data_IF_435734119369
#
_entry.id   IF_435734119369
#
_cell.length_a   1.000
_cell.length_b   1.000
_cell.length_c   1.000
_cell.angle_alpha   90.00
_cell.angle_beta   90.00
_cell.angle_gamma   90.00
#
_symmetry.space_group_name_H-M   'P 1'
#
loop_
_entity.id
_entity.type
_entity.pdbx_description
1 polymer ?
#
# COMPACT_ATOMS: atom_id res chain seq x y z
N UNK A 1 -23.32 4.21 -18.33
CA UNK A 1 -22.82 3.80 -17.10
C UNK A 1 -23.32 4.61 -16.17
N UNK A 2 -24.07 4.04 -15.57
CA UNK A 2 -24.76 4.76 -14.00
C UNK A 2 -23.86 5.55 -13.12
N UNK A 3 -24.27 6.91 -12.78
CA UNK A 3 -23.21 7.84 -11.95
C UNK A 3 -22.82 7.24 -10.97
N UNK A 4 -23.70 5.96 -10.12
CA UNK A 4 -22.94 5.38 -9.31
C UNK A 4 -21.61 4.46 -9.46
N UNK A 5 -21.82 4.17 -10.97
CA UNK A 5 -20.68 3.04 -11.07
C UNK A 5 -19.35 4.18 -11.48
N UNK A 6 -19.84 4.67 -11.77
CA UNK A 6 -18.52 6.05 -12.03
C UNK A 6 -17.89 6.59 -11.22
N UNK A 7 -18.96 7.00 -9.73
CA UNK A 7 -18.45 7.26 -8.38
C UNK A 7 -17.46 5.97 -7.78
N UNK A 8 -17.82 4.87 -7.38
CA UNK A 8 -17.32 3.69 -7.14
C UNK A 8 -15.84 3.68 -7.80
N UNK A 9 -16.09 3.53 -9.15
CA UNK A 9 -14.62 3.20 -10.10
C UNK A 9 -13.74 5.01 -9.59
N UNK A 10 -14.67 5.98 -9.62
CA UNK A 10 -13.28 6.85 -9.16
C UNK A 10 -12.81 6.70 -7.61
N UNK A 11 -13.59 6.23 -6.89
CA UNK A 11 -13.39 5.78 -5.38
C UNK A 11 -12.07 5.08 -5.13
N UNK A 12 -11.95 3.94 -6.16
CA UNK A 12 -10.82 2.64 -6.14
C UNK A 12 -9.90 3.33 -6.98
N UNK A 13 -9.83 3.83 -8.00
CA UNK A 13 -8.91 5.49 -8.52
C UNK A 13 -8.41 6.01 -7.52
N UNK A 14 -8.84 6.47 -6.66
CA UNK A 14 -8.46 7.50 -5.69
C UNK A 14 -7.65 6.62 -4.47
N UNK A 15 -7.97 5.69 -4.21
CA UNK A 15 -7.40 4.69 -3.17
C UNK A 15 -6.20 3.94 -3.70
N UNK A 16 -6.21 3.57 -4.83
CA UNK A 16 -5.26 2.66 -5.62
C UNK A 16 -4.06 4.22 -5.77
N UNK A 17 -4.33 5.14 -6.18
CA UNK A 17 -3.10 6.49 -6.13
C UNK A 17 -2.45 6.87 -4.65
N UNK A 18 -3.82 6.78 -3.75
CA UNK A 18 -2.85 6.84 -2.56
C UNK A 18 -2.17 5.70 -1.75
N UNK A 19 -2.48 4.10 -2.25
CA UNK A 19 -1.63 3.31 -2.15
C UNK A 19 -0.49 3.23 -2.60
N UNK A 20 -0.94 3.68 -3.92
CA UNK A 20 0.89 3.97 -5.18
C UNK A 20 1.75 5.16 -3.85
N UNK A 21 0.71 6.24 -3.75
CA UNK A 21 1.93 7.36 -3.28
C UNK A 21 2.60 6.69 -1.62
N UNK A 22 1.95 6.08 -1.07
CA UNK A 22 2.20 5.65 0.03
C UNK A 22 3.42 4.69 -0.21
N UNK A 23 3.36 3.41 -1.08
CA UNK A 23 4.50 2.82 -1.45
C UNK A 23 5.50 3.21 -1.94
N UNK A 24 5.65 4.71 -2.53
CA UNK A 24 6.53 5.41 -3.66
C UNK A 24 7.13 6.30 -1.97
N UNK A 25 6.59 6.89 -1.18
CA UNK A 25 6.91 7.25 -0.03
C UNK A 25 7.85 6.52 0.69
N UNK A 26 7.15 5.02 1.01
CA UNK A 26 8.54 4.13 1.84
C UNK A 26 9.48 3.82 1.26
N UNK A 27 9.17 3.69 -0.50
CA UNK A 27 10.88 3.43 -1.03
C UNK A 27 11.89 4.87 -1.31
N UNK A 28 11.16 5.84 -0.84
CA UNK A 28 11.77 7.29 -0.28
C UNK A 28 13.04 7.30 0.46
N UNK A 29 12.27 5.97 1.54
CA UNK A 29 12.59 5.88 2.90
C UNK A 29 11.40 7.29 3.78
N UNK A 30 11.13 7.62 3.60
CA UNK A 30 9.56 8.68 3.95
C UNK A 30 8.99 7.95 5.01
N UNK A 31 8.59 8.39 6.86
CA UNK A 31 7.94 8.04 7.12
C UNK A 31 5.93 8.33 6.87
N UNK A 32 5.31 7.04 7.16
CA UNK A 32 4.07 7.39 6.87
C UNK A 32 3.19 7.03 8.04
N UNK A 33 2.40 8.03 8.40
CA UNK A 33 1.44 8.09 9.45
C UNK A 33 -0.35 7.99 9.07
N UNK A 34 -0.47 7.78 7.69
CA UNK A 34 -1.70 7.34 7.52
C UNK A 34 -2.05 6.17 7.58
N UNK A 35 -2.61 5.57 8.40
CA UNK A 35 -2.70 4.44 8.54
C UNK A 35 -4.46 3.94 8.05
N UNK A 36 -5.17 4.66 8.04
CA UNK A 36 -6.70 4.41 7.49
C UNK A 36 -7.03 5.54 6.47
N UNK A 37 -7.97 5.11 5.36
CA UNK A 37 -8.75 5.88 4.39
C UNK A 37 -10.29 6.39 4.68
N UNK A 38 -10.29 7.45 4.80
CA UNK A 38 -11.63 7.76 4.68
C UNK A 38 -12.49 8.23 3.41
N UNK A 39 -13.48 7.43 2.84
CA UNK A 39 -14.33 7.37 1.48
C UNK A 39 -15.74 7.95 1.46
N UNK A 40 -16.18 8.68 0.84
CA UNK A 40 -17.70 9.12 1.06
C UNK A 40 -18.48 7.78 -0.19
N UNK A 41 -19.13 6.77 0.17
CA UNK A 41 -19.31 5.85 -0.88
C UNK A 41 -21.48 5.81 -0.79
N UNK A 42 -21.96 5.49 -1.61
CA UNK A 42 -23.56 5.73 -2.18
C UNK A 42 -23.71 4.09 -1.89
N UNK A 43 -24.61 4.17 -0.48
CA UNK A 43 -25.19 3.12 -0.15
C UNK A 43 -26.33 2.75 0.06
N UNK A 44 -27.28 1.11 -0.25
CA UNK A 44 -28.79 1.48 -0.27
C UNK A 44 -29.05 0.96 0.95
N UNK A 45 -29.31 1.78 2.17
CA UNK A 45 -30.18 1.77 3.71
C UNK A 45 -31.29 1.47 3.40
N UNK A 46 -31.54 0.28 4.46
CA UNK A 46 -33.10 -0.14 4.63
C UNK A 46 -33.44 0.79 5.34
N UNK A 47 -34.66 1.68 5.56
CA UNK A 47 -35.24 2.11 6.26
C UNK A 47 -36.25 1.39 7.36
N UNK A 48 -36.16 2.15 8.25
CA UNK A 48 -37.77 1.25 9.02
C UNK A 48 -39.02 1.06 8.23
N UNK A 49 -39.49 1.11 7.42
CA UNK A 49 -40.47 1.52 6.65
C UNK A 49 -40.38 -0.23 5.43
N UNK A 50 -38.76 -0.30 5.86
CA UNK A 50 -38.46 -1.76 4.81
C UNK A 50 -38.22 -0.98 3.06
N UNK A 51 -38.41 0.03 3.22
CA UNK A 51 -38.09 1.05 1.49
C UNK A 51 -36.45 1.06 1.62
N UNK A 52 -35.57 0.90 0.56
CA UNK A 52 -33.87 1.14 0.28
C UNK A 52 -34.30 2.36 -0.19
N UNK A 53 -33.55 3.25 0.61
CA UNK A 53 -32.71 4.57 0.24
C UNK A 53 -31.25 4.91 -0.11
N UNK A 54 -31.17 5.25 -0.98
CA UNK A 54 -29.75 5.81 -1.23
C UNK A 54 -29.27 6.55 -0.48
N UNK A 55 -28.14 6.58 0.54
CA UNK A 55 -27.27 7.79 1.21
C UNK A 55 -26.29 7.93 1.24
N UNK A 56 -25.73 8.62 0.90
CA UNK A 56 -24.21 9.06 1.52
C UNK A 56 -23.53 8.42 3.05
N UNK A 57 -23.07 7.24 2.61
CA UNK A 57 -22.18 7.00 4.14
C UNK A 57 -20.86 7.09 3.66
N UNK A 58 -19.64 7.23 5.10
CA UNK A 58 -18.34 7.30 5.29
C UNK A 58 -18.29 5.78 5.51
N UNK A 59 -17.26 5.33 4.71
CA UNK A 59 -16.76 4.33 4.71
C UNK A 59 -14.79 4.86 5.22
N UNK A 60 -14.61 3.86 6.17
CA UNK A 60 -13.41 4.28 6.82
C UNK A 60 -12.62 3.08 6.38
N UNK A 61 -11.19 2.57 5.99
CA UNK A 61 -10.60 1.59 5.41
C UNK A 61 -9.24 1.58 5.72
N UNK A 62 -8.44 0.62 5.83
CA UNK A 62 -7.43 0.07 5.73
C UNK A 62 -6.27 0.94 4.75
N UNK A 63 -5.49 1.38 5.23
CA UNK A 63 -4.57 1.88 3.79
C UNK A 63 -3.56 0.65 3.70
N UNK A 64 -2.85 0.75 2.63
CA UNK A 64 -1.64 -0.30 2.38
C UNK A 64 -0.74 -0.29 3.82
N UNK A 65 0.02 0.67 4.79
CA UNK A 65 0.64 0.79 5.54
C UNK A 65 -0.14 0.00 6.61
N UNK A 66 -1.46 0.36 7.12
CA UNK A 66 -2.78 -0.03 7.85
C UNK A 66 -2.26 -1.37 7.93
N UNK A 67 -3.25 -2.11 6.33
CA UNK A 67 -3.38 -3.15 6.18
C UNK A 67 -1.95 -4.32 6.49
N UNK A 68 -0.72 -3.59 6.45
CA UNK A 68 0.54 -4.34 6.57
C UNK A 68 0.63 -4.64 7.94
N UNK A 69 0.66 -3.73 8.73
CA UNK A 69 0.40 -3.18 10.76
C UNK A 69 -0.49 -4.21 10.79
N UNK A 70 -1.48 -4.33 10.26
CA UNK A 70 -2.94 -5.08 10.78
C UNK A 70 -2.50 -6.28 10.86
N UNK A 71 -2.10 -6.98 9.11
CA UNK A 71 -1.58 -8.14 9.24
C UNK A 71 -0.15 -8.72 10.58
N UNK A 72 0.65 -7.47 10.64
CA UNK A 72 2.14 -8.20 11.53
C UNK A 72 0.99 -7.90 13.05
N UNK A 73 0.24 -7.22 13.62
CA UNK A 73 -0.13 -7.47 14.87
C UNK A 73 -1.03 -8.77 14.73
N UNK A 74 -1.74 -9.18 13.79
CA UNK A 74 -2.47 -10.22 13.83
C UNK A 74 -1.52 -11.40 14.21
N UNK A 75 -0.98 -11.43 13.35
CA UNK A 75 0.65 -12.19 13.52
C UNK A 75 -0.29 -13.89 12.64
N UNK A 76 1.15 -14.90 12.62
CA UNK A 76 0.47 -16.06 11.80
C UNK A 76 -0.12 -16.38 10.17
N UNK A 77 0.17 -14.84 9.71
CA UNK A 77 0.11 -14.93 7.85
C UNK A 77 1.39 -15.14 7.71
N UNK A 78 1.67 -15.78 6.38
CA UNK A 78 2.88 -16.38 5.54
C UNK A 78 2.56 -15.93 4.67
N UNK A 79 3.10 -15.31 3.26
CA UNK A 79 3.13 -15.08 2.23
C UNK A 79 4.19 -15.91 1.80
N UNK A 80 3.57 -16.71 0.27
CA UNK A 80 4.97 -17.55 -0.46
C UNK A 80 5.81 -16.33 -1.26
N UNK A 81 6.44 -17.19 -2.26
CA UNK A 81 7.02 -16.45 -3.22
C UNK A 81 5.88 -16.03 -4.33
N UNK A 82 6.14 -15.03 -4.92
CA UNK A 82 5.38 -14.15 -5.75
C UNK A 82 5.32 -15.24 -7.34
N UNK A 83 4.29 -15.16 -7.77
CA UNK A 83 4.11 -15.55 -8.93
C UNK A 83 4.08 -14.63 -10.11
N UNK A 84 4.84 -14.30 -10.63
CA UNK A 84 5.09 -12.95 -11.64
C UNK A 84 4.83 -13.35 -13.34
N UNK A 85 4.09 -12.84 -13.77
CA UNK A 85 3.84 -13.22 -15.50
C UNK A 85 4.62 -11.63 -16.40
N UNK A 86 5.38 -12.05 -17.27
CA UNK A 86 5.78 -10.59 -17.69
C UNK A 86 4.97 -10.70 -18.66
N UNK A 87 4.32 -9.08 -18.96
CA UNK A 87 3.82 -9.32 -20.50
C UNK A 87 4.23 -8.09 -21.16
N UNK A 88 4.14 -7.51 -22.19
CA UNK A 88 4.50 -6.90 -22.98
C UNK A 88 3.95 -5.20 -22.59
N UNK A 89 2.72 -5.19 -22.21
CA UNK A 89 2.47 -3.97 -21.65
C UNK A 89 2.07 -3.63 -19.92
N UNK A 90 2.52 -4.79 -19.34
CA UNK A 90 2.07 -4.77 -17.80
C UNK A 90 2.99 -6.65 -17.49
N UNK A 91 2.87 -6.09 -16.03
CA UNK A 91 3.33 -7.36 -14.95
C UNK A 91 1.55 -7.87 -14.23
N UNK A 92 1.79 -9.43 -14.20
CA UNK A 92 0.69 -9.45 -13.17
C UNK A 92 1.95 -10.21 -12.14
N UNK A 93 0.81 -10.31 -11.04
CA UNK A 93 1.87 -10.95 -9.59
C UNK A 93 0.74 -11.52 -9.02
N UNK A 94 0.67 -12.52 -8.61
CA UNK A 94 0.15 -12.69 -7.75
C UNK A 94 1.07 -13.97 -6.67
N UNK A 95 0.20 -13.74 -5.70
CA UNK A 95 1.02 -13.88 -3.86
C UNK A 95 -0.30 -14.70 -2.90
N UNK A 96 0.50 -15.80 -2.53
CA UNK A 96 -0.37 -16.78 -1.95
C UNK A 96 -0.68 -16.11 -0.35
N UNK A 97 -1.58 -16.16 0.42
CA UNK A 97 -1.31 -16.06 1.84
C UNK A 97 -2.58 -17.00 2.38
N UNK A 98 -1.29 -17.57 3.95
CA UNK A 98 -1.78 -17.88 4.49
C UNK A 98 -2.13 -18.04 5.81
N UNK A 99 -2.99 -17.96 6.62
CA UNK A 99 -3.50 -17.95 8.06
C UNK A 99 -3.21 -19.14 8.59
N UNK A 100 -2.06 -19.21 9.34
CA UNK A 100 -1.73 -20.74 9.73
C UNK A 100 -2.83 -21.02 11.01
N UNK A 101 -3.39 -19.97 11.57
CA UNK A 101 -4.11 -20.64 12.59
C UNK A 101 -5.69 -20.34 12.52
N UNK A 102 -6.03 -20.28 11.40
CA UNK A 102 -7.19 -20.84 10.51
C UNK A 102 -7.24 -21.92 9.28
N UNK A 103 -5.94 -22.39 9.50
CA UNK A 103 -5.52 -23.35 7.58
C UNK A 103 -6.71 -22.45 6.80
N UNK A 104 -6.56 -21.46 6.78
CA UNK A 104 -7.04 -20.32 5.60
C UNK A 104 -6.18 -19.68 4.54
N UNK A 105 -6.71 -20.27 3.58
CA UNK A 105 -5.51 -19.52 2.34
C UNK A 105 -5.82 -18.36 1.44
N UNK A 106 -5.99 -17.17 0.90
CA UNK A 106 -6.32 -16.62 -0.06
C UNK A 106 -5.08 -16.09 -1.49
N UNK A 107 -5.26 -15.50 -2.45
CA UNK A 107 -4.42 -15.10 -3.02
C UNK A 107 -4.50 -13.69 -3.44
N UNK A 108 -3.52 -12.83 -3.34
CA UNK A 108 -3.33 -11.23 -3.73
C UNK A 108 -2.90 -11.23 -5.21
N UNK A 109 -3.71 -10.81 -6.00
CA UNK A 109 -3.33 -10.70 -7.11
C UNK A 109 -3.36 -9.29 -7.74
N UNK A 110 -2.30 -8.82 -8.85
CA UNK A 110 -2.44 -7.58 -9.19
C UNK A 110 -1.87 -7.45 -10.97
N UNK A 111 -2.80 -6.24 -11.49
CA UNK A 111 -1.81 -6.23 -12.72
C UNK A 111 -1.57 -4.73 -13.14
N UNK A 112 -0.16 -4.67 -12.77
CA UNK A 112 0.45 -3.41 -12.95
C UNK A 112 1.13 -3.16 -14.51
N UNK A 113 0.43 -1.52 -15.05
CA UNK A 113 0.89 -1.71 -16.69
C UNK A 113 2.51 -1.25 -16.37
N UNK A 114 2.89 -1.43 -17.39
CA UNK A 114 4.58 -0.95 -17.48
C UNK A 114 4.63 0.53 -17.46
N UNK A 115 3.69 1.39 -17.92
CA UNK A 115 3.73 2.76 -18.19
C UNK A 115 3.07 3.55 -17.32
N UNK A 116 3.70 4.55 -16.09
CA UNK A 116 2.86 6.14 -15.56
C UNK A 116 2.38 7.00 -16.23
N UNK A 117 1.25 7.21 -15.88
CA UNK A 117 1.26 8.99 -16.16
C UNK A 117 2.08 9.65 -14.96
N UNK A 118 2.92 10.38 -15.86
CA UNK A 118 3.65 11.59 -15.59
C UNK A 118 2.61 13.07 -15.66
N UNK A 119 2.45 13.75 -15.00
CA UNK A 119 1.78 15.34 -14.99
C UNK A 119 3.24 15.98 -15.44
N UNK A 120 3.36 17.20 -16.28
CA UNK A 120 4.16 17.91 -16.91
C UNK A 120 3.92 19.09 -16.30
N UNK A 121 5.16 19.62 -15.77
CA UNK A 121 4.81 20.87 -14.90
C UNK A 121 5.22 22.23 -15.34
N UNK A 122 5.03 23.26 -15.77
CA UNK A 122 5.63 25.03 -15.89
C UNK A 122 6.51 24.98 -14.73
N UNK A 123 7.33 24.97 -14.97
CA UNK A 123 8.58 24.87 -13.68
C UNK A 123 8.44 26.35 -13.17
N UNK A 124 8.21 27.49 -13.67
CA UNK A 124 7.97 28.82 -13.60
C UNK A 124 6.65 28.75 -12.64
N UNK A 125 5.24 28.31 -12.91
CA UNK A 125 4.24 28.45 -11.85
C UNK A 125 4.18 27.08 -10.58
N UNK A 126 4.67 26.26 -11.53
CA UNK A 126 4.57 24.70 -10.52
C UNK A 126 2.64 24.43 -11.02
N UNK A 127 2.10 24.62 -12.18
CA UNK A 127 0.95 23.94 -12.62
C UNK A 127 1.28 23.02 -13.80
N UNK A 128 0.06 22.69 -13.42
CA UNK A 128 0.05 21.14 -14.61
C UNK A 128 -0.36 21.71 -15.65
N UNK A 129 0.66 21.83 -16.64
CA UNK A 129 0.59 22.00 -18.34
C UNK A 129 0.09 20.92 -19.00
N UNK A 130 0.39 19.51 -19.04
CA UNK A 130 -0.07 18.48 -19.76
C UNK A 130 0.43 17.43 -18.65
N UNK A 131 0.49 16.11 -19.41
CA UNK A 131 0.65 14.47 -18.71
C UNK A 131 0.69 13.56 -20.29
N UNK A 132 2.14 13.19 -19.84
CA UNK A 132 2.53 11.70 -20.92
C UNK A 132 2.86 10.44 -19.88
N UNK A 133 2.97 9.67 -21.22
CA UNK A 133 3.13 7.92 -20.48
C UNK A 133 4.65 7.59 -20.27
N UNK A 134 5.43 7.52 -19.48
CA UNK A 134 7.07 7.16 -19.01
C UNK A 134 6.83 5.83 -18.78
N UNK A 135 8.04 4.82 -18.90
CA UNK A 135 8.16 3.49 -18.01
C UNK A 135 8.43 4.03 -16.90
N UNK A 136 7.67 3.42 -15.98
CA UNK A 136 7.35 2.95 -14.54
C UNK A 136 8.86 2.27 -13.83
N UNK A 137 9.32 3.20 -13.11
CA UNK A 137 11.15 2.32 -12.61
C UNK A 137 10.44 1.40 -11.82
N UNK A 138 9.70 1.81 -10.99
CA UNK A 138 9.16 1.23 -9.44
C UNK A 138 7.61 -0.20 -10.06
N UNK A 139 7.49 0.08 -11.07
CA UNK A 139 6.06 -1.00 -11.81
C UNK A 139 6.45 -2.58 -10.92
N UNK A 140 7.32 -3.45 -10.72
CA UNK A 140 7.59 -4.27 -9.64
C UNK A 140 7.23 -3.92 -8.58
N UNK A 141 7.46 -3.35 -7.98
CA UNK A 141 7.47 -2.85 -6.60
C UNK A 141 5.68 -2.55 -6.54
N UNK A 142 5.74 -1.43 -7.09
CA UNK A 142 3.59 -1.28 -6.78
C UNK A 142 3.05 -2.31 -7.27
N UNK A 143 3.39 -3.35 -8.17
CA UNK A 143 2.61 -4.38 -8.29
C UNK A 143 2.51 -5.40 -7.69
N UNK A 144 3.75 -5.69 -7.09
CA UNK A 144 3.79 -6.81 -5.56
C UNK A 144 2.96 -6.29 -4.58
N UNK A 145 3.69 -4.95 -3.98
CA UNK A 145 2.84 -4.37 -2.90
C UNK A 145 1.13 -4.45 -3.29
N UNK A 146 0.79 -4.45 -4.12
CA UNK A 146 -0.59 -4.22 -4.71
C UNK A 146 -1.18 -5.65 -4.53
N UNK A 147 -0.41 -6.31 -5.06
CA UNK A 147 -0.76 -7.96 -4.51
C UNK A 147 -1.32 -8.73 -3.20
N UNK A 148 0.57 -8.22 -2.67
CA UNK A 148 0.15 -8.30 -0.99
C UNK A 148 -0.56 -7.72 -0.47
N UNK A 149 -1.05 -6.24 -0.38
CA UNK A 149 -2.34 -5.39 0.12
C UNK A 149 -3.24 -6.27 -0.23
N UNK A 150 -4.10 -6.51 -1.35
CA UNK A 150 -4.98 -7.66 -2.01
C UNK A 150 -5.24 -8.73 -1.08
N UNK A 151 -3.96 -9.25 -0.97
CA UNK A 151 -4.33 -11.09 -0.60
C UNK A 151 -4.26 -10.96 1.24
N UNK A 152 -3.81 -9.37 1.73
CA UNK A 152 -3.23 -9.19 3.49
C UNK A 152 -5.08 -9.21 3.36
N UNK A 153 -5.83 -8.12 3.03
CA UNK A 153 -6.83 -7.68 3.02
C UNK A 153 -7.79 -8.57 2.77
N UNK A 154 -8.08 -9.91 2.24
CA UNK A 154 -8.48 -10.76 1.98
C UNK A 154 -8.33 -11.59 3.61
N UNK A 155 -7.65 -11.90 3.47
CA UNK A 155 -7.15 -13.01 5.29
C UNK A 155 -6.94 -12.28 5.88
N UNK A 156 -7.50 -11.09 6.46
CA UNK A 156 -7.19 -10.69 7.62
C UNK A 156 -8.90 -10.47 7.79
N UNK A 157 -9.26 -10.87 9.08
CA UNK A 157 -10.77 -11.18 9.44
C UNK A 157 -11.54 -9.69 9.43
N UNK A 158 -12.92 -9.44 9.14
CA UNK A 158 -13.03 -8.47 9.06
C UNK A 158 -13.55 -7.65 10.52
N UNK A 159 -13.61 -8.22 11.37
CA UNK A 159 -13.87 -7.91 12.74
C UNK A 159 -12.59 -7.53 13.20
N UNK A 160 -11.13 -8.32 12.91
CA UNK A 160 -9.85 -7.79 13.42
C UNK A 160 -9.91 -6.82 12.44
N UNK A 161 -10.13 -6.18 11.40
CA UNK A 161 -9.73 -5.28 10.47
C UNK A 161 -10.38 -3.74 11.36
N UNK A 162 -11.67 -3.93 11.51
CA UNK A 162 -12.05 -2.83 12.41
C UNK A 162 -11.91 -2.56 13.69
N UNK A 163 -11.52 -3.42 14.50
CA UNK A 163 -11.03 -3.69 15.89
C UNK A 163 -9.53 -2.42 15.47
N UNK A 164 -8.68 -2.95 14.41
CA UNK A 164 -7.38 -2.03 14.37
C UNK A 164 -7.56 -1.17 13.98
N UNK A 165 -8.74 -0.77 13.13
CA UNK A 165 -9.62 0.72 12.46
C UNK A 165 -9.64 1.13 13.42
N UNK A 166 -10.24 1.20 14.94
CA UNK A 166 -10.90 1.69 15.96
C UNK A 166 -9.79 2.46 16.58
N UNK A 167 -8.54 1.25 17.08
CA UNK A 167 -7.08 1.69 17.21
C UNK A 167 -6.45 2.63 16.93
N UNK A 168 -6.63 2.56 15.30
CA UNK A 168 -5.12 3.94 14.68
C UNK A 168 -6.68 5.05 15.22
N UNK A 169 -7.78 5.38 14.57
CA UNK A 169 -8.61 6.47 15.01
C UNK A 169 -8.36 7.07 16.04
N UNK A 170 -8.41 6.29 17.39
CA UNK A 170 -7.74 6.61 18.70
C UNK A 170 -6.26 7.06 18.87
N UNK A 171 -5.65 6.34 18.24
CA UNK A 171 -4.35 6.49 18.44
C UNK A 171 -4.05 8.38 17.81
N UNK A 172 -4.70 8.26 16.68
CA UNK A 172 -5.03 9.52 15.84
C UNK A 172 -5.24 10.53 16.88
N UNK A 173 -6.37 10.15 17.42
CA UNK A 173 -7.10 11.41 18.16
C UNK A 173 -6.18 11.94 19.30
N UNK A 174 -5.22 10.69 19.75
CA UNK A 174 -4.40 11.23 21.11
C UNK A 174 -2.98 11.68 20.25
N UNK A 175 -2.36 12.06 19.41
CA UNK A 175 -1.80 12.31 19.25
C UNK A 175 -2.23 14.27 18.12
N UNK A 176 -2.86 14.96 18.48
CA UNK A 176 -3.34 16.26 18.47
C UNK A 176 -1.31 16.81 19.77
N UNK A 177 -0.55 16.52 19.10
CA UNK A 177 0.96 17.18 19.81
C UNK A 177 2.04 16.91 19.63
N UNK A 178 2.26 15.39 19.55
CA UNK A 178 3.55 14.70 19.70
C UNK A 178 4.06 13.86 18.31
N UNK A 179 4.24 14.82 16.98
CA UNK A 179 5.05 14.20 15.90
C UNK A 179 6.49 14.13 16.69
N UNK A 180 7.02 13.00 16.42
CA UNK A 180 8.10 11.62 16.85
C UNK A 180 9.19 13.06 15.88
N UNK A 181 9.21 14.01 15.95
CA UNK A 181 10.53 14.84 15.54
C UNK A 181 11.60 14.20 15.81
N UNK A 182 12.64 13.59 15.23
CA UNK A 182 13.63 13.26 15.21
C UNK A 182 14.25 14.52 15.73
N UNK A 183 15.88 14.00 16.75
CA UNK A 183 16.54 15.43 17.31
C UNK A 183 16.34 16.81 16.26
N UNK A 184 16.38 17.77 16.96
CA UNK A 184 17.21 19.02 16.28
C UNK A 184 18.33 18.87 15.56
N UNK A 185 17.89 19.45 14.30
CA UNK A 185 19.01 19.79 13.03
C UNK A 185 18.68 20.64 12.11
N UNK A 186 19.23 21.92 12.23
CA UNK A 186 18.29 23.22 11.45
C UNK A 186 18.43 22.57 9.94
N UNK A 187 17.32 22.57 9.58
CA UNK A 187 16.91 22.28 7.88
C UNK A 187 16.37 21.29 7.37
N UNK A 188 14.59 21.12 7.17
CA UNK A 188 13.99 19.92 7.39
C UNK A 188 14.33 20.30 5.80
N UNK A 189 14.67 19.12 4.58
CA UNK A 189 14.85 19.60 3.19
C UNK A 189 13.03 19.69 2.64
N UNK A 190 12.96 20.35 1.46
CA UNK A 190 11.57 20.26 1.09
C UNK A 190 11.39 19.20 0.21
N UNK A 191 10.22 18.77 0.52
CA UNK A 191 9.21 17.36 -0.07
C UNK A 191 10.06 17.13 -1.63
N UNK A 192 10.90 16.07 -1.55
CA UNK A 192 11.56 15.94 -2.97
C UNK A 192 10.38 16.03 -4.14
N UNK A 193 10.45 16.35 -5.31
CA UNK A 193 9.27 16.00 -6.41
C UNK A 193 9.56 14.62 -6.97
N UNK A 194 8.13 14.43 -7.45
CA UNK A 194 8.44 12.59 -7.93
C UNK A 194 9.83 12.24 -8.39
N UNK A 195 9.88 13.60 -9.53
CA UNK A 195 10.87 13.22 -10.41
C UNK A 195 12.18 13.02 -9.91
N UNK A 196 12.75 13.58 -8.77
CA UNK A 196 13.54 13.62 -8.05
C UNK A 196 13.82 12.05 -7.19
N UNK A 197 12.91 11.34 -6.60
CA UNK A 197 13.41 10.51 -6.22
C UNK A 197 14.18 9.16 -7.43
N UNK A 198 15.28 9.14 -6.96
CA UNK A 198 16.31 8.72 -8.06
C UNK A 198 16.52 7.11 -6.69
N UNK A 199 15.95 5.78 -7.34
CA UNK A 199 16.86 4.52 -7.44
C UNK A 199 17.96 4.77 -6.19
N UNK A 200 18.20 4.82 -4.74
CA UNK A 200 19.55 5.37 -4.38
C UNK A 200 20.55 3.61 -5.17
N UNK A 201 21.81 4.29 -5.48
CA UNK A 201 22.83 3.55 -6.98
C UNK A 201 23.29 2.48 -6.04
N UNK A 202 22.97 2.30 -4.86
CA UNK A 202 23.25 0.74 -3.82
C UNK A 202 22.40 0.38 -3.10
N UNK A 203 21.08 0.75 -3.70
CA UNK A 203 20.08 -0.38 -3.13
C UNK A 203 20.22 -1.92 -3.42
N UNK A 204 20.95 -2.49 -4.41
CA UNK A 204 21.63 -4.00 -4.25
C UNK A 204 23.06 -4.21 -3.76
N UNK A 205 22.99 -2.80 -2.29
CA UNK A 205 24.49 -3.80 -1.48
C UNK A 205 23.57 -3.28 0.05
N UNK A 206 22.72 -3.89 0.19
CA UNK A 206 22.39 -4.31 1.79
C UNK A 206 24.11 -4.94 2.52
N UNK A 207 24.86 -4.03 2.97
CA UNK A 207 25.70 -4.46 3.63
C UNK A 207 25.80 -4.92 4.78
N UNK A 208 26.62 -6.20 5.31
CA UNK A 208 26.61 -6.92 6.51
C UNK A 208 26.13 -5.83 7.77
N UNK A 209 26.61 -4.72 7.81
CA UNK A 209 26.76 -3.63 8.24
C UNK A 209 25.24 -2.76 8.75
N UNK A 210 24.90 -3.00 7.34
CA UNK A 210 23.23 -2.50 7.82
C UNK A 210 21.97 -3.76 8.70
N UNK A 211 22.46 -4.35 8.70
CA UNK A 211 21.52 -5.69 9.49
C UNK A 211 21.98 -6.37 10.06
N UNK A 212 21.27 -5.88 11.28
CA UNK A 212 22.29 -6.53 12.75
C UNK A 212 22.16 -8.12 12.68
N UNK A 213 21.51 -8.80 12.24
CA UNK A 213 20.90 -10.18 12.36
C UNK A 213 21.41 -10.83 11.04
N UNK A 214 22.22 -10.01 10.02
CA UNK A 214 22.43 -10.32 9.13
C UNK A 214 23.08 -11.95 8.68
N UNK A 215 23.96 -12.25 9.36
CA UNK A 215 24.59 -13.67 9.31
C UNK A 215 23.88 -14.75 9.99
N UNK A 216 22.83 -14.43 10.55
CA UNK A 216 21.48 -15.41 11.45
C UNK A 216 20.48 -15.37 9.89
N UNK A 217 20.14 -14.27 9.26
CA UNK A 217 19.56 -14.43 8.39
C UNK A 217 19.99 -15.13 6.82
N UNK A 218 21.35 -14.87 6.32
CA UNK A 218 22.36 -15.55 5.70
C UNK A 218 21.89 -16.93 5.79
N UNK A 219 21.84 -17.75 6.94
CA UNK A 219 22.06 -19.05 7.21
C UNK A 219 20.67 -19.35 7.14
N UNK A 220 19.53 -19.02 7.82
CA UNK A 220 18.06 -19.28 7.52
C UNK A 220 17.67 -19.54 5.76
N UNK A 221 18.40 -18.49 5.24
CA UNK A 221 18.12 -18.12 3.72
C UNK A 221 18.74 -18.83 3.02
N UNK A 222 19.52 -19.86 3.09
CA UNK A 222 20.58 -20.82 2.47
C UNK A 222 19.50 -22.10 3.02
N UNK A 223 19.14 -22.16 4.53
CA UNK A 223 18.35 -23.39 4.63
C UNK A 223 16.80 -23.59 4.24
N UNK A 224 16.44 -22.22 3.88
CA UNK A 224 14.98 -22.17 3.57
C UNK A 224 15.19 -22.71 1.68
N UNK A 225 16.08 -22.41 0.62
CA UNK A 225 16.40 -22.61 -0.79
C UNK A 225 17.02 -23.88 -0.39
N UNK A 226 17.27 -24.31 0.50
CA UNK A 226 17.53 -26.46 0.35
C UNK A 226 16.55 -26.77 0.90
N UNK A 227 15.17 -26.61 0.96
CA UNK A 227 13.72 -26.98 1.28
C UNK A 227 12.62 -26.97 -0.08
N UNK A 228 13.58 -25.98 -1.31
CA UNK A 228 12.46 -25.46 -2.10
C UNK A 228 13.09 -27.10 -3.37
N UNK A 229 12.16 -27.87 -3.34
CA UNK A 229 12.42 -29.14 -4.79
C UNK A 229 12.78 -28.34 -6.09
#
# INVERSE_FOLDING_TARGET
MDEITAAMLQNIREIEARDENQILAELAGETISEYIYETEVWDWITQPDGKRKKQKVRKVKLSWVGTRETARAKGNIVASDPVVTDLDDAIRIVVKFTDLANNFSVFGGCHQPRKMKINDYDQSTGKITGSHYEDDPFCFQKGLSKAQRNGLTACIPADWSAKMIDRFLKASKGKQGHYITQGGGSGMPVPQLKMQIKPRADWDKITKDQVPDFLRLESLMWELAKLQP
#
